data_IF_383233804696
#
_entry.id   IF_383233804696
#
_cell.length_a   1.000
_cell.length_b   1.000
_cell.length_c   1.000
_cell.angle_alpha   90.00
_cell.angle_beta   90.00
_cell.angle_gamma   90.00
#
_symmetry.space_group_name_H-M   'P 1'
#
loop_
_entity.id
_entity.type
_entity.pdbx_description
1 polymer ?
#
# COMPACT_ATOMS: atom_id res chain seq x y z
N UNK A 1 -20.69 -0.25 30.11
CA UNK A 1 -21.17 0.07 28.70
C UNK A 1 -20.74 1.49 27.95
N UNK A 2 -20.87 2.38 28.99
CA UNK A 2 -19.73 3.43 28.35
C UNK A 2 -18.37 3.60 27.78
N UNK A 3 -17.52 2.65 28.41
CA UNK A 3 -16.04 2.48 27.90
C UNK A 3 -16.12 1.62 26.48
N UNK A 4 -16.89 0.29 26.18
CA UNK A 4 -16.61 0.21 24.89
C UNK A 4 -17.32 0.96 23.44
N UNK A 5 -18.61 1.90 23.97
CA UNK A 5 -19.00 3.22 22.80
C UNK A 5 -17.48 4.15 23.04
N UNK A 6 -16.86 4.23 23.64
CA UNK A 6 -15.78 4.85 23.30
C UNK A 6 -14.68 4.21 22.71
N UNK A 7 -14.47 3.24 22.91
CA UNK A 7 -13.20 2.76 22.17
C UNK A 7 -13.77 2.42 20.65
N UNK A 8 -14.66 2.06 20.60
CA UNK A 8 -15.89 1.68 18.77
C UNK A 8 -15.75 3.40 18.41
N UNK A 9 -15.75 4.56 19.02
CA UNK A 9 -15.76 5.76 18.29
C UNK A 9 -14.26 6.21 17.83
N UNK A 10 -13.38 5.82 19.09
CA UNK A 10 -12.16 5.63 18.54
C UNK A 10 -11.53 5.13 17.72
N UNK A 11 -11.67 3.98 17.33
CA UNK A 11 -11.47 2.90 16.29
C UNK A 11 -12.13 3.30 14.39
N UNK A 12 -13.19 4.01 14.84
CA UNK A 12 -14.23 4.29 13.62
C UNK A 12 -13.42 5.84 13.35
N UNK A 13 -13.00 6.56 14.37
CA UNK A 13 -12.37 7.69 13.82
C UNK A 13 -10.62 8.00 13.41
N UNK A 14 -9.87 6.95 14.26
CA UNK A 14 -8.40 6.17 13.22
C UNK A 14 -8.93 5.67 11.93
N UNK A 15 -9.90 4.95 12.02
CA UNK A 15 -10.58 4.50 10.25
C UNK A 15 -10.35 5.97 9.04
N UNK A 16 -11.38 6.40 9.69
CA UNK A 16 -11.72 7.63 9.09
C UNK A 16 -10.60 8.60 8.50
N UNK A 17 -9.80 8.67 9.67
CA UNK A 17 -8.62 9.46 9.19
C UNK A 17 -7.86 9.09 8.59
N UNK A 18 -7.67 7.11 8.74
CA UNK A 18 -6.52 6.61 7.51
C UNK A 18 -6.92 6.87 6.78
N UNK A 19 -8.47 6.53 6.45
CA UNK A 19 -8.94 6.80 4.71
C UNK A 19 -9.03 7.54 4.04
N UNK A 20 -9.03 8.73 4.54
CA UNK A 20 -9.01 10.59 4.06
C UNK A 20 -7.72 10.60 2.78
N UNK A 21 -6.61 10.03 3.44
CA UNK A 21 -5.66 10.33 3.43
C UNK A 21 -4.70 9.13 2.17
N UNK A 22 -5.54 8.28 2.29
CA UNK A 22 -4.51 7.06 1.45
C UNK A 22 -4.98 7.15 -0.41
N UNK A 23 -4.27 7.42 -0.95
CA UNK A 23 -4.58 7.37 -2.43
C UNK A 23 -3.71 6.54 -3.03
N UNK A 24 -3.49 5.60 -1.99
CA UNK A 24 -2.19 4.18 -2.29
C UNK A 24 -2.78 3.39 -3.54
N UNK A 25 -2.56 3.10 -4.41
CA UNK A 25 -3.21 1.82 -5.85
C UNK A 25 -2.72 0.44 -5.13
N UNK A 26 -3.11 -0.26 -4.95
CA UNK A 26 -3.33 -1.19 -4.53
C UNK A 26 -3.46 -2.78 -5.57
N UNK A 27 -2.60 -3.05 -6.15
CA UNK A 27 -3.16 -4.40 -6.87
C UNK A 27 -3.34 -6.06 -5.75
N UNK A 28 -4.51 -6.02 -5.75
CA UNK A 28 -5.00 -7.20 -5.06
C UNK A 28 -4.69 -8.54 -6.11
N UNK A 29 -4.02 -9.72 -5.09
CA UNK A 29 -3.45 -11.00 -6.15
C UNK A 29 -4.59 -11.98 -5.30
N UNK A 30 -5.41 -12.74 -5.94
CA UNK A 30 -5.92 -13.63 -5.20
C UNK A 30 -6.85 -14.51 -6.44
N UNK A 31 -6.55 -15.84 -6.45
CA UNK A 31 -7.34 -17.02 -7.47
C UNK A 31 -8.78 -16.86 -7.08
N UNK A 32 -9.28 -17.11 -5.73
CA UNK A 32 -10.76 -17.34 -5.58
C UNK A 32 -11.55 -16.12 -5.67
N UNK A 33 -12.10 -15.84 -6.46
CA UNK A 33 -13.19 -14.82 -6.97
C UNK A 33 -13.79 -13.97 -5.55
N UNK A 34 -14.62 -14.76 -4.62
CA UNK A 34 -15.17 -14.43 -3.54
C UNK A 34 -14.38 -13.69 -2.70
N UNK A 35 -12.98 -14.31 -2.44
CA UNK A 35 -12.05 -14.13 -1.19
C UNK A 35 -11.72 -12.36 -1.69
N UNK A 36 -11.33 -12.46 -3.23
CA UNK A 36 -11.03 -11.27 -3.85
C UNK A 36 -11.64 -10.21 -4.01
N UNK A 37 -13.25 -10.24 -4.20
CA UNK A 37 -14.54 -9.16 -4.35
C UNK A 37 -14.33 -8.73 -2.73
N UNK A 38 -13.97 -9.39 -1.86
CA UNK A 38 -14.24 -9.27 -0.42
C UNK A 38 -13.42 -8.33 0.08
N UNK A 39 -11.48 -8.50 -0.32
CA UNK A 39 -10.57 -7.35 -0.30
C UNK A 39 -10.51 -6.19 -0.86
N UNK A 40 -11.47 -6.66 -2.46
CA UNK A 40 -11.72 -5.73 -2.94
C UNK A 40 -12.43 -4.51 -2.24
N UNK A 41 -13.65 -5.15 -1.70
CA UNK A 41 -14.67 -4.01 -1.45
C UNK A 41 -13.97 -3.48 0.03
N UNK A 42 -13.47 -4.16 0.71
CA UNK A 42 -12.96 -3.82 2.22
C UNK A 42 -12.16 -2.73 1.96
N UNK A 43 -10.49 -2.85 0.81
CA UNK A 43 -9.67 -1.83 0.32
C UNK A 43 -10.02 -1.10 -0.12
N UNK A 44 -11.04 -0.76 -1.28
CA UNK A 44 -12.07 0.65 -1.86
C UNK A 44 -12.81 1.27 -0.98
N UNK A 45 -13.51 0.57 0.56
CA UNK A 45 -13.92 1.53 1.40
C UNK A 45 -12.48 2.58 1.91
N UNK A 46 -11.63 2.07 2.01
CA UNK A 46 -10.12 2.72 2.47
C UNK A 46 -9.82 3.86 2.21
N UNK A 47 -10.35 4.07 0.74
CA UNK A 47 -10.17 5.00 -0.66
C UNK A 47 -9.45 5.00 -1.36
N UNK A 48 -8.85 3.32 -0.76
CA UNK A 48 -7.95 3.62 -2.63
C UNK A 48 -8.28 2.87 -3.82
N UNK A 49 -7.18 2.68 -4.62
CA UNK A 49 -7.23 2.64 -6.09
C UNK A 49 -7.07 0.98 -5.91
N UNK A 50 -7.55 0.32 -6.69
CA UNK A 50 -7.56 -1.29 -6.93
C UNK A 50 -7.50 -1.43 -8.85
N UNK A 51 -6.54 -2.69 -8.69
CA UNK A 51 -6.32 -3.24 -10.05
C UNK A 51 -6.34 -4.68 -8.79
N UNK A 52 -6.68 -5.71 -9.81
CA UNK A 52 -7.26 -7.23 -9.83
C UNK A 52 -5.94 -7.96 -10.37
N UNK A 53 -5.76 -9.39 -9.83
CA UNK A 53 -5.66 -9.71 -10.85
C UNK A 53 -5.67 -11.36 -10.12
N UNK A 54 -5.71 -12.47 -10.83
CA UNK A 54 -6.42 -13.82 -10.32
C UNK A 54 -5.42 -14.75 -10.10
N UNK A 55 -3.57 -14.42 -10.56
CA UNK A 55 -2.95 -15.14 -10.45
C UNK A 55 -1.64 -14.07 -10.37
N UNK A 56 -0.26 -14.94 -10.15
CA UNK A 56 0.98 -14.43 -9.92
C UNK A 56 1.27 -13.31 -11.82
N UNK A 57 1.07 -14.57 -12.49
CA UNK A 57 1.70 -14.27 -14.22
C UNK A 57 0.77 -13.01 -14.67
N UNK A 58 -0.34 -12.68 -14.58
CA UNK A 58 -0.99 -11.52 -14.34
C UNK A 58 -0.41 -10.36 -13.70
N UNK A 59 -0.39 -10.51 -12.48
CA UNK A 59 -0.16 -9.20 -11.54
C UNK A 59 1.23 -8.95 -11.85
N UNK A 60 2.62 -9.99 -12.36
CA UNK A 60 3.59 -9.01 -13.46
C UNK A 60 3.40 -8.58 -14.45
N UNK A 61 2.25 -9.02 -15.35
CA UNK A 61 2.34 -8.06 -16.63
C UNK A 61 1.48 -7.02 -16.05
N UNK A 62 0.74 -6.81 -15.91
CA UNK A 62 0.04 -5.60 -14.90
C UNK A 62 1.11 -4.50 -14.33
N UNK A 63 2.02 -5.20 -13.05
CA UNK A 63 3.14 -4.38 -12.79
C UNK A 63 4.29 -3.93 -14.05
N UNK A 64 4.81 -4.93 -15.28
CA UNK A 64 5.22 -4.21 -16.35
C UNK A 64 4.63 -3.19 -17.20
N UNK A 65 3.77 -3.03 -17.14
CA UNK A 65 2.66 -1.98 -17.71
C UNK A 65 2.10 -0.75 -16.92
N UNK A 66 2.08 -0.77 -15.82
CA UNK A 66 1.95 -0.05 -14.68
C UNK A 66 3.17 0.40 -14.03
N UNK A 67 2.87 2.12 -13.33
CA UNK A 67 3.88 2.65 -12.68
C UNK A 67 3.60 3.36 -11.32
N UNK A 68 2.16 3.32 -11.45
CA UNK A 68 1.36 3.60 -10.68
C UNK A 68 0.98 3.17 -9.42
N UNK A 69 1.18 1.75 -9.52
CA UNK A 69 0.71 0.87 -8.07
C UNK A 69 2.30 0.90 -7.34
N UNK A 70 1.30 0.88 -5.74
CA UNK A 70 2.42 1.48 -4.64
C UNK A 70 2.29 0.43 -3.60
N UNK A 71 1.08 -0.43 -3.86
CA UNK A 71 1.05 -1.51 -2.70
C UNK A 71 0.63 -2.74 -3.55
N UNK A 72 1.76 -4.08 -3.19
CA UNK A 72 1.13 -5.44 -3.78
C UNK A 72 0.58 -6.04 -2.42
N UNK A 73 -0.95 -6.51 -2.57
CA UNK A 73 -1.88 -7.23 -1.50
C UNK A 73 -1.77 -8.46 -1.97
N UNK A 74 -0.98 -9.95 -2.03
CA UNK A 74 -1.02 -11.11 -2.14
C UNK A 74 -1.63 -12.10 -1.44
N UNK A 75 -2.42 -13.27 -1.76
CA UNK A 75 -2.45 -14.69 -0.99
C UNK A 75 -0.99 -15.41 -1.92
N UNK A 76 -0.62 -16.28 -0.49
CA UNK A 76 0.16 -17.05 -0.84
C UNK A 76 -0.09 -18.16 -1.85
N UNK A 77 -1.57 -19.00 -1.06
CA UNK A 77 -2.33 -20.13 -1.90
C UNK A 77 -2.66 -19.42 -3.15
N UNK A 78 -1.81 -19.38 -3.98
CA UNK A 78 -2.21 -19.44 -5.47
C UNK A 78 -2.11 -20.49 -6.42
N UNK A 79 -2.53 -21.18 -7.52
CA UNK A 79 -2.36 -22.20 -8.23
C UNK A 79 -1.21 -21.27 -9.77
N UNK A 80 -0.40 -21.98 -10.30
CA UNK A 80 0.06 -21.49 -11.14
C UNK A 80 1.65 -21.59 -11.01
N UNK A 81 2.76 -21.49 -12.36
CA UNK A 81 3.84 -21.44 -11.53
C UNK A 81 4.21 -20.93 -10.44
N UNK A 82 4.34 -20.14 -9.98
CA UNK A 82 4.61 -18.60 -9.06
C UNK A 82 3.66 -18.93 -7.73
N UNK A 83 3.90 -19.11 -6.49
CA UNK A 83 2.97 -18.54 -5.48
C UNK A 83 2.88 -17.62 -5.10
N UNK A 84 2.70 -16.94 -4.06
CA UNK A 84 2.28 -15.81 -3.86
C UNK A 84 3.92 -15.20 -2.83
N UNK A 85 4.42 -16.02 -2.16
CA UNK A 85 5.54 -15.52 -1.72
C UNK A 85 6.61 -15.81 -2.67
N UNK A 86 6.77 -16.34 -3.62
CA UNK A 86 7.63 -16.11 -4.83
C UNK A 86 7.02 -15.12 -5.72
N UNK A 87 6.14 -14.35 -5.84
CA UNK A 87 5.39 -13.35 -6.40
C UNK A 87 6.15 -12.36 -5.33
N UNK A 88 6.03 -11.66 -4.45
CA UNK A 88 6.28 -11.21 -3.37
C UNK A 88 8.03 -11.04 -3.42
N UNK A 89 8.54 -11.95 -3.39
CA UNK A 89 10.05 -11.97 -3.55
C UNK A 89 10.42 -11.31 -5.29
N UNK A 90 9.84 -11.83 -6.49
CA UNK A 90 10.30 -11.10 -7.40
C UNK A 90 9.66 -9.74 -7.57
N UNK A 91 8.39 -9.10 -6.69
CA UNK A 91 8.28 -8.05 -7.01
C UNK A 91 9.14 -7.03 -5.65
N UNK A 92 9.61 -7.47 -4.67
CA UNK A 92 10.75 -7.09 -4.35
C UNK A 92 12.12 -6.88 -4.90
N UNK A 93 12.70 -7.30 -5.92
CA UNK A 93 13.71 -7.22 -6.30
C UNK A 93 13.72 -6.55 -7.57
N UNK A 94 12.37 -6.76 -8.08
CA UNK A 94 12.80 -5.60 -9.24
C UNK A 94 11.50 -4.49 -9.15
N UNK A 95 10.34 -3.77 -8.35
CA UNK A 95 10.05 -3.20 -7.99
C UNK A 95 10.24 -2.48 -6.20
N UNK A 96 11.41 -2.24 -6.55
CA UNK A 96 11.86 -1.69 -5.06
C UNK A 96 10.75 -0.54 -4.07
N UNK A 97 10.11 0.17 -5.07
CA UNK A 97 9.69 1.30 -4.66
C UNK A 97 7.53 0.39 -3.99
N UNK A 98 7.41 -0.51 -4.14
CA UNK A 98 6.13 -1.51 -4.11
C UNK A 98 6.22 -2.10 -2.42
N UNK A 99 5.40 -1.41 -1.85
CA UNK A 99 4.87 -2.00 -0.58
C UNK A 99 4.43 -3.57 -0.50
N UNK A 100 4.65 -4.56 -0.01
CA UNK A 100 4.46 -5.61 0.21
C UNK A 100 3.46 -6.10 1.48
N UNK A 101 2.14 -6.84 1.09
CA UNK A 101 1.70 -7.14 1.94
C UNK A 101 1.36 -8.77 1.92
N UNK A 102 1.53 -9.78 2.53
CA UNK A 102 1.27 -11.64 2.08
C UNK A 102 0.15 -11.58 2.66
N UNK A 103 -0.75 -12.53 2.19
CA UNK A 103 -1.70 -13.01 3.30
C UNK A 103 -1.96 -14.52 2.81
N UNK A 104 -2.17 -15.35 3.87
CA UNK A 104 -2.43 -17.03 4.11
C UNK A 104 -3.36 -17.04 4.78
N UNK A 105 -4.40 -17.90 4.32
CA UNK A 105 -5.38 -18.65 5.62
C UNK A 105 -5.00 -19.75 6.40
N UNK A 106 -3.84 -20.31 5.49
CA UNK A 106 -2.98 -21.83 5.99
C UNK A 106 -1.98 -22.12 6.72
N UNK A 107 -1.02 -21.39 5.33
CA UNK A 107 0.37 -21.21 5.93
C UNK A 107 0.82 -19.79 6.21
N UNK A 108 1.62 -20.61 7.81
CA UNK A 108 2.33 -18.94 8.11
C UNK A 108 3.42 -19.11 7.96
N UNK A 109 4.02 -18.07 7.13
CA UNK A 109 5.51 -18.16 6.50
C UNK A 109 6.48 -17.64 7.92
N UNK A 110 7.74 -18.44 7.46
CA UNK A 110 9.09 -17.71 8.45
C UNK A 110 9.68 -16.35 8.03
N UNK A 111 10.18 -15.57 8.97
CA UNK A 111 10.81 -14.42 8.68
C UNK A 111 11.66 -14.60 7.74
N UNK A 112 12.39 -15.26 7.36
CA UNK A 112 12.88 -15.75 6.23
C UNK A 112 12.31 -15.80 4.89
N UNK A 113 11.17 -16.32 4.53
CA UNK A 113 10.30 -16.56 3.22
C UNK A 113 9.86 -15.23 3.46
N UNK A 114 9.77 -14.29 3.90
CA UNK A 114 9.26 -13.09 3.33
C UNK A 114 10.17 -12.12 3.21
N UNK A 115 10.08 -11.03 1.89
CA UNK A 115 11.27 -10.14 1.40
C UNK A 115 11.16 -9.02 2.85
N UNK A 116 12.36 -8.60 3.04
CA UNK A 116 12.21 -7.52 3.90
C UNK A 116 11.62 -6.37 3.58
N UNK A 117 10.72 -5.94 4.87
CA UNK A 117 10.14 -4.72 4.69
C UNK A 117 8.26 -5.47 4.75
N UNK A 118 8.34 -6.18 3.59
CA UNK A 118 7.43 -6.70 3.62
C UNK A 118 6.29 -6.98 5.05
N UNK A 119 5.48 -7.21 4.68
CA UNK A 119 3.72 -7.42 5.96
C UNK A 119 3.44 -8.86 5.98
N UNK A 120 2.80 -9.52 6.85
CA UNK A 120 2.40 -10.68 6.89
C UNK A 120 1.01 -10.53 7.51
N UNK A 121 -0.24 -11.09 6.87
CA UNK A 121 -1.13 -10.60 7.58
C UNK A 121 -2.35 -11.90 7.46
N UNK A 122 -2.76 -13.02 8.69
CA UNK A 122 -3.31 -14.12 8.64
C UNK A 122 -4.67 -13.61 8.24
N UNK A 123 -5.14 -14.67 7.62
CA UNK A 123 -6.82 -14.77 6.80
C UNK A 123 -7.29 -15.70 8.21
N UNK A 124 -8.78 -15.26 8.89
CA UNK A 124 -9.57 -13.61 8.06
C UNK A 124 -8.93 -12.92 9.11
N UNK A 125 -8.85 -11.76 8.16
CA UNK A 125 -8.07 -10.07 8.82
C UNK A 125 -9.08 -9.42 9.05
N UNK A 126 -9.40 -8.30 9.52
CA UNK A 126 -10.01 -7.17 9.99
C UNK A 126 -9.78 -5.91 9.39
N UNK A 127 -10.72 -5.49 8.82
CA UNK A 127 -10.42 -4.32 7.68
C UNK A 127 -9.32 -3.37 8.55
N UNK A 128 -9.15 -2.73 9.74
CA UNK A 128 -8.80 -1.89 10.70
C UNK A 128 -7.19 -2.70 10.53
N UNK A 129 -6.94 -3.68 10.82
CA UNK A 129 -5.34 -4.32 10.30
C UNK A 129 -5.28 -3.73 9.41
N UNK A 130 -6.12 -4.15 8.35
CA UNK A 130 -5.12 -4.04 6.48
C UNK A 130 -5.24 -2.16 6.27
N UNK A 131 -6.38 -1.75 6.70
CA UNK A 131 -5.63 -0.40 6.72
C UNK A 131 -4.58 0.63 7.38
N UNK A 132 -4.21 0.11 8.74
CA UNK A 132 -3.12 0.36 9.03
C UNK A 132 -1.62 0.02 8.84
N UNK A 133 -1.68 -1.51 8.42
CA UNK A 133 -0.91 -2.08 7.69
C UNK A 133 -0.15 -1.01 6.35
N UNK A 134 -1.12 -1.01 5.45
CA UNK A 134 -1.15 -0.05 3.77
C UNK A 134 -0.49 1.06 4.63
N UNK A 135 -1.53 2.01 5.25
CA UNK A 135 -0.89 3.41 5.90
C UNK A 135 0.79 3.30 6.35
N UNK A 136 0.86 2.33 6.99
CA UNK A 136 2.27 2.30 8.26
C UNK A 136 3.25 1.88 6.21
N UNK A 137 3.38 0.95 5.38
CA UNK A 137 3.96 1.20 4.63
C UNK A 137 4.32 2.10 3.32
N UNK A 138 2.86 3.15 3.27
CA UNK A 138 2.65 3.81 2.04
C UNK A 138 3.33 5.27 2.97
N UNK A 139 3.60 5.11 4.29
CA UNK A 139 4.21 6.40 4.95
C UNK A 139 5.45 6.15 5.06
N UNK A 140 6.41 4.62 5.16
CA UNK A 140 7.81 4.43 5.09
C UNK A 140 8.23 4.51 3.64
N UNK A 141 7.38 4.73 2.31
CA UNK A 141 7.69 4.54 0.55
C UNK A 141 7.75 6.20 0.24
N UNK A 142 7.00 6.65 1.26
CA UNK A 142 7.30 8.16 0.50
C UNK A 142 9.02 8.52 0.69
N UNK A 143 9.63 9.15 -0.11
CA UNK A 143 10.07 10.23 0.30
C UNK A 143 10.06 11.31 0.91
N UNK A 144 10.47 11.84 2.10
CA UNK A 144 10.25 13.23 3.17
C UNK A 144 9.74 13.88 2.25
N UNK A 145 8.36 14.55 1.97
CA UNK A 145 8.63 15.77 1.72
C UNK A 145 8.58 16.98 1.44
N UNK A 146 9.52 16.83 1.72
CA UNK A 146 10.73 18.17 2.10
C UNK A 146 10.07 19.23 2.50
N UNK A 147 10.67 20.52 3.79
CA UNK A 147 10.13 21.03 4.30
C UNK A 147 9.09 21.70 3.27
N UNK A 148 8.18 21.45 3.63
CA UNK A 148 6.71 22.79 3.10
C UNK A 148 6.86 24.19 3.17
N UNK A 149 6.95 24.82 2.19
CA UNK A 149 7.06 25.84 2.61
C UNK A 149 6.04 26.50 2.82
N UNK A 150 5.64 26.64 3.60
CA UNK A 150 4.75 27.72 4.39
C UNK A 150 4.81 29.09 4.14
N UNK A 151 3.84 29.65 3.03
CA UNK A 151 4.20 30.93 2.74
C UNK A 151 4.26 31.98 3.39
N UNK A 152 5.46 32.36 3.66
CA UNK A 152 5.74 33.95 4.46
C UNK A 152 6.15 35.02 3.33
N UNK A 153 5.06 35.52 3.17
CA UNK A 153 4.87 36.60 2.89
C UNK A 153 6.13 37.91 3.40
N UNK A 154 7.70 37.66 2.81
CA UNK A 154 8.14 38.78 2.90
C UNK A 154 9.53 38.65 1.81
N UNK A 155 9.51 39.92 0.93
CA UNK A 155 11.00 40.16 0.45
C UNK A 155 11.82 39.03 -0.49
N UNK A 156 11.49 39.56 -1.95
CA UNK A 156 12.02 39.39 -3.27
C UNK A 156 13.07 40.03 -2.93
N UNK A 157 14.71 39.81 -2.25
CA UNK A 157 15.96 40.37 -3.22
C UNK A 157 15.91 40.58 -4.60
N UNK A 158 15.99 41.84 -4.92
CA UNK A 158 16.13 42.36 -6.00
C UNK A 158 17.80 42.44 -6.17
N UNK A 159 17.98 41.49 -6.98
CA UNK A 159 19.83 41.48 -7.75
C UNK A 159 19.82 40.37 -8.44
N UNK A 160 19.51 41.18 -9.96
CA UNK A 160 19.91 41.28 -11.23
C UNK A 160 19.90 42.03 -11.86
N UNK A 161 20.59 42.90 -11.72
CA UNK A 161 20.60 44.30 -12.90
C UNK A 161 22.28 44.27 -13.28
N UNK A 162 22.30 44.51 -14.32
CA UNK A 162 23.79 45.04 -15.57
C UNK A 162 24.50 44.48 -15.13
N UNK A 163 24.43 43.63 -16.32
CA UNK A 163 25.92 43.41 -17.28
C UNK A 163 25.88 43.59 -18.76
N UNK A 164 25.18 44.72 -19.23
CA UNK A 164 25.50 44.39 -20.86
C UNK A 164 26.62 45.01 -21.20
N UNK A 165 26.81 44.33 -22.56
CA UNK A 165 27.77 44.39 -23.38
C UNK A 165 28.83 45.73 -23.51
N UNK A 166 30.00 45.18 -23.30
CA UNK A 166 31.38 46.25 -24.57
C UNK A 166 31.85 44.47 -24.96
#
# INVERSE_FOLDING_TARGET
>A
MTRYVHELQVEERAYVELSVNNQSFVLIVEDEALIRMSAVEMIQQMGCRIVEAVNADEAIDILTSRTDINVLFTDIEMPGAMDGLELAQAVHDRWPGIAIIVTSGRRRPSAGDLPVGSRFIAKPYEALTVARTIFELDAQGSPDPGPTWRGGHDSVPQRWGDKAFS
#
